data_IF_983995931204
#
_entry.id   IF_983995931204
#
_cell.length_a   1.000
_cell.length_b   1.000
_cell.length_c   1.000
_cell.angle_alpha   90.00
_cell.angle_beta   90.00
_cell.angle_gamma   90.00
#
_symmetry.space_group_name_H-M   'P 1'
#
loop_
_entity.id
_entity.type
_entity.pdbx_description
1 polymer ?
#
# COMPACT_ATOMS: atom_id res chain seq x y z
N UNK A 1 -19.51 10.68 7.25
CA UNK A 1 -19.11 9.39 8.69
C UNK A 1 -19.78 8.20 8.14
N UNK A 2 -20.98 8.22 7.41
CA UNK A 2 -21.83 6.90 6.90
C UNK A 2 -20.89 6.19 5.78
N UNK A 3 -20.25 7.18 5.00
CA UNK A 3 -19.57 6.57 3.91
C UNK A 3 -18.39 5.52 3.78
N UNK A 4 -17.38 5.70 5.57
CA UNK A 4 -16.56 5.08 6.15
C UNK A 4 -17.01 3.61 6.68
N UNK A 5 -18.40 3.49 7.01
CA UNK A 5 -18.66 2.40 7.48
C UNK A 5 -19.11 1.15 6.52
N UNK A 6 -18.48 1.00 6.13
CA UNK A 6 -18.78 -0.35 4.91
C UNK A 6 -18.49 -0.06 3.76
N UNK A 7 -17.14 0.98 3.22
CA UNK A 7 -16.21 0.86 2.30
C UNK A 7 -15.59 -0.04 2.03
N UNK A 8 -16.01 -1.22 1.81
CA UNK A 8 -15.67 -2.43 0.72
C UNK A 8 -14.47 -1.86 -0.47
N UNK A 9 -13.47 -1.79 -0.19
CA UNK A 9 -12.26 -1.92 -1.48
C UNK A 9 -12.08 -3.05 -1.72
N UNK A 10 -11.80 -3.38 -3.22
CA UNK A 10 -11.53 -4.86 -3.48
C UNK A 10 -10.85 -5.81 -2.67
N UNK A 11 -9.64 -4.96 -2.33
CA UNK A 11 -9.14 -5.82 -0.72
C UNK A 11 -9.76 -6.08 -0.12
N UNK A 12 -11.20 -5.97 0.36
CA UNK A 12 -12.23 -6.42 1.41
C UNK A 12 -13.55 -7.55 1.46
N UNK A 13 -12.89 -7.77 -0.12
CA UNK A 13 -13.81 -8.83 -0.49
C UNK A 13 -12.76 -10.78 -0.30
N UNK A 14 -11.69 -9.64 0.02
CA UNK A 14 -10.34 -11.05 0.12
C UNK A 14 -10.05 -11.44 1.45
N UNK A 15 -10.57 -10.70 2.53
CA UNK A 15 -10.66 -10.89 4.18
C UNK A 15 -11.52 -10.28 5.09
N UNK A 16 -11.60 -10.98 6.22
CA UNK A 16 -12.70 -10.41 7.31
C UNK A 16 -11.67 -9.26 7.06
N UNK A 17 -12.67 -7.59 7.63
CA UNK A 17 -11.38 -6.73 7.47
C UNK A 17 -12.44 -6.13 8.29
N UNK A 18 -11.60 -5.24 10.11
CA UNK A 18 -11.83 -4.51 11.21
C UNK A 18 -12.61 -3.47 10.23
N UNK A 19 -13.77 -2.96 10.21
CA UNK A 19 -14.25 -1.98 9.85
C UNK A 19 -13.62 -0.65 10.57
N UNK A 20 -13.41 0.33 9.35
CA UNK A 20 -12.10 1.58 9.96
C UNK A 20 -13.06 2.52 11.38
N UNK A 21 -14.13 1.77 11.83
CA UNK A 21 -15.23 2.30 12.82
C UNK A 21 -14.80 2.74 14.18
N UNK A 22 -13.35 2.02 14.20
CA UNK A 22 -13.19 2.47 16.30
C UNK A 22 -12.74 3.76 16.01
N UNK A 23 -13.21 4.11 16.69
CA UNK A 23 -12.79 5.42 17.33
C UNK A 23 -11.54 5.64 17.90
N UNK A 24 -9.87 5.98 17.12
CA UNK A 24 -8.50 5.66 17.43
C UNK A 24 -8.74 6.74 18.97
N UNK A 25 -9.04 6.86 19.83
CA UNK A 25 -8.83 7.46 21.12
C UNK A 25 -6.96 8.13 20.63
N UNK A 26 -6.52 9.23 20.65
CA UNK A 26 -5.53 9.86 20.34
C UNK A 26 -4.57 9.27 20.94
N UNK A 27 -3.74 8.63 20.94
CA UNK A 27 -2.92 7.87 21.43
C UNK A 27 -1.73 9.04 21.27
N UNK A 28 -1.12 9.35 23.08
CA UNK A 28 0.10 9.69 23.06
C UNK A 28 1.54 9.88 22.24
N UNK A 29 1.90 10.58 21.07
CA UNK A 29 2.85 10.81 20.39
C UNK A 29 3.59 9.04 19.55
N UNK A 30 3.40 8.65 18.73
CA UNK A 30 3.49 7.57 18.12
C UNK A 30 4.66 8.14 17.46
N UNK A 31 5.20 9.66 17.79
CA UNK A 31 6.26 9.78 16.90
C UNK A 31 7.94 9.39 17.56
N UNK A 32 7.51 9.07 18.58
CA UNK A 32 8.67 8.51 19.39
C UNK A 32 8.82 6.85 19.14
N UNK A 33 8.33 6.14 18.78
CA UNK A 33 8.23 4.43 17.94
C UNK A 33 9.16 4.54 17.37
N UNK A 34 10.78 3.97 17.46
CA UNK A 34 11.00 3.49 16.29
C UNK A 34 11.14 2.36 15.22
N UNK A 35 9.89 1.81 15.19
CA UNK A 35 8.93 0.62 14.41
C UNK A 35 8.96 0.45 12.94
N UNK A 36 9.66 0.33 12.27
CA UNK A 36 9.05 0.19 10.77
C UNK A 36 8.95 -1.23 10.20
N UNK A 37 7.53 -0.69 9.71
CA UNK A 37 6.95 -1.92 8.75
C UNK A 37 7.12 -1.68 7.09
N UNK A 38 7.42 -2.59 7.15
CA UNK A 38 8.12 -3.48 5.78
C UNK A 38 6.52 -4.73 5.28
N UNK A 39 5.40 -4.09 4.81
CA UNK A 39 4.77 -4.65 4.13
C UNK A 39 4.64 -5.01 2.71
N UNK A 40 4.89 -6.25 2.86
CA UNK A 40 5.67 -6.92 1.62
C UNK A 40 3.79 -7.80 0.96
N UNK A 41 4.23 -7.61 -0.66
CA UNK A 41 3.53 -8.03 -1.23
C UNK A 41 3.81 -9.35 -1.81
N UNK A 42 2.68 -10.52 -2.06
CA UNK A 42 2.82 -12.10 -2.10
C UNK A 42 4.11 -11.40 -3.75
N UNK A 43 4.74 -12.58 -3.93
CA UNK A 43 6.07 -12.42 -4.93
C UNK A 43 5.62 -13.23 -6.24
N UNK A 44 4.29 -14.02 -6.12
CA UNK A 44 3.59 -14.11 -7.36
C UNK A 44 2.80 -13.40 -7.37
N UNK A 45 2.52 -12.00 -7.11
CA UNK A 45 1.99 -10.95 -7.44
C UNK A 45 2.30 -10.21 -8.71
N UNK A 46 2.14 -9.60 -9.43
CA UNK A 46 2.49 -9.19 -11.24
C UNK A 46 2.98 -8.00 -10.66
N UNK A 47 4.21 -8.16 -10.46
CA UNK A 47 5.18 -6.89 -10.36
C UNK A 47 5.08 -5.96 -11.55
N UNK A 48 5.20 -6.66 -12.44
CA UNK A 48 5.73 -5.67 -13.69
C UNK A 48 4.22 -5.00 -14.61
N UNK A 49 2.87 -5.29 -14.10
CA UNK A 49 1.61 -4.63 -14.31
C UNK A 49 1.52 -2.84 -14.00
N UNK A 50 2.43 -2.97 -12.69
CA UNK A 50 2.75 -1.75 -12.55
C UNK A 50 3.71 -0.93 -12.68
N UNK A 51 4.66 -1.47 -13.64
CA UNK A 51 5.86 -0.61 -14.41
C UNK A 51 6.72 -0.02 -13.50
N UNK A 52 7.80 0.51 -14.24
CA UNK A 52 8.65 1.13 -13.47
C UNK A 52 8.91 1.02 -11.76
N UNK A 53 8.91 -0.14 -11.29
CA UNK A 53 9.58 -0.29 -10.13
C UNK A 53 10.90 -0.22 -9.44
N UNK A 54 11.27 0.03 -8.83
CA UNK A 54 12.65 0.32 -8.39
C UNK A 54 13.76 -1.21 -8.75
N UNK A 55 12.97 -2.43 -8.05
CA UNK A 55 13.27 -3.82 -8.13
C UNK A 55 12.73 -4.11 -9.31
N UNK A 56 13.45 -5.48 -9.71
CA UNK A 56 12.96 -6.63 -10.64
C UNK A 56 11.69 -6.79 -10.44
N UNK A 57 11.34 -7.22 -8.71
CA UNK A 57 10.19 -7.99 -7.91
C UNK A 57 10.38 -7.96 -6.57
N UNK A 58 9.46 -8.25 -5.69
CA UNK A 58 9.31 -8.16 -4.16
C UNK A 58 9.95 -8.98 -3.50
N UNK A 59 10.90 -10.13 -3.97
CA UNK A 59 11.88 -10.79 -3.36
C UNK A 59 13.53 -9.81 -3.69
N UNK A 60 14.10 -9.55 -4.65
CA UNK A 60 14.87 -8.59 -4.58
C UNK A 60 14.72 -7.27 -4.01
N UNK A 61 12.94 -6.81 -3.60
CA UNK A 61 12.99 -5.65 -2.93
C UNK A 61 13.55 -5.94 -1.30
N UNK A 62 12.71 -7.15 -1.05
CA UNK A 62 12.77 -7.72 0.24
C UNK A 62 14.09 -7.92 0.36
N UNK A 63 15.35 -8.72 0.23
CA UNK A 63 16.61 -9.06 0.36
C UNK A 63 17.51 -7.40 0.43
N UNK A 64 17.04 -6.59 -0.63
CA UNK A 64 17.95 -5.27 -0.56
C UNK A 64 17.27 -4.55 1.12
N UNK A 65 16.25 -4.49 1.42
CA UNK A 65 15.38 -3.88 3.02
C UNK A 65 16.29 -4.77 4.29
N UNK A 66 16.37 -6.19 3.86
CA UNK A 66 17.02 -6.92 4.75
C UNK A 66 18.36 -6.53 5.62
N UNK A 67 19.28 -6.43 3.74
CA UNK A 67 20.62 -5.98 4.03
C UNK A 67 20.52 -4.24 4.68
N UNK A 68 19.77 -3.36 4.14
CA UNK A 68 20.32 -2.10 4.32
C UNK A 68 19.46 -2.02 6.28
N UNK A 69 18.66 -2.66 6.44
CA UNK A 69 18.14 -2.69 7.88
C UNK A 69 19.12 -2.80 8.90
N UNK A 70 20.44 -3.98 8.64
CA UNK A 70 21.77 -3.98 9.34
C UNK A 70 22.06 -2.50 9.49
N UNK A 71 22.20 -1.96 8.67
CA UNK A 71 22.79 -0.58 8.53
C UNK A 71 22.09 0.45 9.88
N UNK A 72 20.61 0.61 9.94
CA UNK A 72 19.55 1.28 10.40
C UNK A 72 19.12 0.56 11.93
N UNK A 73 20.05 -0.02 12.63
CA UNK A 73 20.26 -0.63 13.76
C UNK A 73 19.16 0.12 15.02
N UNK A 74 19.09 1.52 15.00
CA UNK A 74 17.99 2.37 15.95
C UNK A 74 16.84 1.93 15.33
N UNK A 75 16.10 1.38 14.28
CA UNK A 75 14.71 1.13 14.33
C UNK A 75 14.87 -0.20 14.23
N UNK A 76 13.39 -1.03 14.51
CA UNK A 76 12.84 -2.21 15.07
C UNK A 76 12.14 -2.47 13.71
N UNK A 77 12.61 -3.43 13.37
CA UNK A 77 11.87 -3.81 11.68
C UNK A 77 11.16 -4.99 11.79
N UNK A 78 9.75 -4.58 11.62
CA UNK A 78 8.80 -5.65 11.77
C UNK A 78 8.27 -6.10 10.34
N UNK A 79 7.74 -7.21 9.87
CA UNK A 79 7.68 -7.84 8.25
C UNK A 79 6.50 -8.09 8.66
N UNK A 80 5.37 -7.76 7.65
CA UNK A 80 3.87 -8.17 7.51
C UNK A 80 4.23 -8.49 6.39
N UNK A 81 3.79 -10.20 5.98
CA UNK A 81 3.23 -10.44 4.97
C UNK A 81 1.98 -10.31 4.52
N UNK A 82 1.09 -10.64 3.27
CA UNK A 82 0.35 -10.26 2.69
C UNK A 82 -0.88 -11.24 2.80
N UNK A 83 -2.02 -10.87 3.68
CA UNK A 83 -2.84 -11.80 3.74
C UNK A 83 -3.32 -13.44 3.40
N UNK A 84 -2.78 -13.21 1.39
CA UNK A 84 -2.79 -14.29 0.84
C UNK A 84 -1.43 -15.12 0.05
N UNK A 85 -0.47 -14.56 0.95
CA UNK A 85 0.41 -15.38 0.79
C UNK A 85 0.57 -16.59 0.82
N UNK A 86 1.36 -17.72 0.09
CA UNK A 86 1.43 -19.00 0.12
C UNK A 86 2.14 -19.21 1.17
N UNK A 87 1.88 -20.79 1.69
CA UNK A 87 3.14 -21.16 2.09
C UNK A 87 4.46 -20.93 2.05
N UNK A 88 4.61 -21.62 0.56
CA UNK A 88 6.07 -21.30 -0.28
C UNK A 88 6.45 -20.27 0.45
N UNK A 89 5.79 -19.20 -0.16
CA UNK A 89 6.24 -18.25 0.04
C UNK A 89 6.91 -17.53 0.80
N UNK A 90 5.88 -17.70 2.09
CA UNK A 90 6.33 -17.68 3.59
C UNK A 90 7.24 -18.38 3.80
N UNK A 91 7.93 -20.12 3.80
CA UNK A 91 9.26 -20.83 3.66
C UNK A 91 10.56 -19.37 2.99
N UNK A 92 10.45 -18.73 1.99
CA UNK A 92 11.01 -18.04 0.86
C UNK A 92 11.76 -16.71 2.30
N UNK A 93 10.29 -16.70 2.84
CA UNK A 93 10.83 -15.49 3.57
C UNK A 93 11.33 -15.63 5.04
N UNK A 94 11.18 -16.69 5.57
CA UNK A 94 11.67 -17.04 6.48
C UNK A 94 13.49 -17.42 6.52
N UNK A 95 13.41 -18.05 5.03
CA UNK A 95 15.06 -18.59 4.57
C UNK A 95 15.25 -17.21 4.69
N UNK A 96 15.22 -16.21 3.78
CA UNK A 96 15.96 -14.83 3.94
C UNK A 96 16.30 -14.29 5.45
N UNK A 97 15.24 -14.33 6.35
CA UNK A 97 15.17 -13.79 7.73
C UNK A 97 15.87 -14.77 8.93
N UNK A 98 16.43 -16.04 8.29
CA UNK A 98 17.53 -16.42 8.53
C UNK A 98 18.66 -15.86 8.83
N UNK A 99 19.20 -14.97 7.72
CA UNK A 99 20.53 -14.33 8.23
C UNK A 99 20.17 -12.85 8.14
N UNK A 100 19.02 -12.54 9.07
CA UNK A 100 18.58 -10.67 9.30
C UNK A 100 17.45 -11.14 10.58
N UNK A 101 18.17 -12.01 11.74
CA UNK A 101 17.11 -12.39 12.89
C UNK A 101 16.72 -10.95 13.37
N UNK A 102 17.45 -9.88 13.41
CA UNK A 102 16.76 -8.60 13.95
C UNK A 102 15.38 -7.87 13.35
N UNK A 103 14.95 -8.10 11.91
CA UNK A 103 13.22 -8.19 11.56
C UNK A 103 12.56 -9.32 12.06
N UNK A 104 11.71 -8.85 12.63
CA UNK A 104 10.37 -9.70 13.35
C UNK A 104 9.13 -9.87 12.46
N UNK A 105 8.91 -11.07 11.85
CA UNK A 105 7.75 -11.25 11.46
C UNK A 105 6.80 -10.81 12.47
N UNK A 106 5.34 -10.14 11.69
CA UNK A 106 4.15 -10.48 12.47
C UNK A 106 3.58 -11.09 12.19
N UNK A 107 2.57 -11.64 12.66
CA UNK A 107 1.32 -12.77 12.51
C UNK A 107 0.51 -12.41 11.11
N UNK A 108 0.30 -12.80 10.95
CA UNK A 108 -0.80 -12.72 9.34
C UNK A 108 -1.71 -12.11 9.14
N UNK A 109 -2.30 -12.06 10.05
CA UNK A 109 -3.30 -11.11 10.23
C UNK A 109 -3.57 -10.39 11.44
N UNK A 110 -2.26 -10.22 11.60
CA UNK A 110 -2.22 -9.07 12.43
C UNK A 110 -3.09 -7.54 11.87
N UNK A 111 -3.88 -7.15 12.93
CA UNK A 111 -4.95 -6.09 12.61
C UNK A 111 -4.15 -4.40 12.66
N UNK A 112 -4.85 -3.67 11.65
CA UNK A 112 -4.49 -2.84 12.13
C UNK A 112 -4.47 -1.85 13.19
N UNK A 113 -5.04 -2.35 13.68
CA UNK A 113 -4.91 -1.60 15.80
C UNK A 113 -3.81 -2.45 16.59
N UNK A 114 -3.22 -3.64 16.38
CA UNK A 114 -1.95 -4.04 16.94
C UNK A 114 -1.12 -3.31 16.38
N UNK A 115 -1.19 -2.72 15.29
CA UNK A 115 0.11 -2.25 14.31
C UNK A 115 0.01 -0.49 14.68
N UNK A 116 -0.93 -0.60 15.05
CA UNK A 116 -1.05 1.22 15.69
C UNK A 116 -0.64 1.00 16.92
N UNK A 117 -1.16 0.01 17.81
CA UNK A 117 -0.68 -0.05 19.16
C UNK A 117 0.79 -0.02 19.50
N UNK A 118 1.77 -1.14 17.95
CA UNK A 118 2.66 -1.27 18.45
C UNK A 118 3.50 0.54 18.04
N UNK A 119 2.81 1.40 17.19
CA UNK A 119 3.49 2.73 17.24
C UNK A 119 4.56 2.63 15.77
N UNK A 120 4.44 2.23 14.48
CA UNK A 120 4.51 2.34 13.26
C UNK A 120 4.68 3.47 13.22
N UNK A 121 6.31 3.84 12.91
CA UNK A 121 6.50 5.16 12.53
C UNK A 121 6.32 5.46 11.00
N UNK A 122 6.96 4.54 9.59
CA UNK A 122 6.97 4.34 8.56
C UNK A 122 6.70 3.20 8.18
N UNK A 123 5.94 2.99 7.04
CA UNK A 123 5.61 1.77 6.35
C UNK A 123 6.21 1.52 4.72
N UNK A 124 6.81 0.97 4.95
CA UNK A 124 7.74 0.29 3.64
C UNK A 124 6.73 -0.75 2.62
N UNK A 125 6.79 -0.26 1.10
CA UNK A 125 6.34 -1.00 0.89
C UNK A 125 6.37 -0.50 -1.09
N UNK A 126 6.35 -1.54 -2.04
CA UNK A 126 6.33 -1.47 -3.37
C UNK A 126 5.26 -0.54 -4.05
N UNK A 127 3.56 -1.08 -3.60
CA UNK A 127 2.74 -0.05 -4.62
C UNK A 127 1.64 -0.06 -3.71
N UNK A 128 1.68 -0.89 -2.90
CA UNK A 128 0.55 -1.56 -1.81
C UNK A 128 -0.82 -0.25 -1.76
N UNK A 129 -1.98 -0.70 -1.14
CA UNK A 129 -2.89 0.24 -1.13
C UNK A 129 -2.83 0.51 0.44
N UNK A 130 -1.91 -0.53 1.16
CA UNK A 130 -1.77 0.00 3.07
C UNK A 130 -0.96 1.69 2.60
N UNK A 131 -0.44 2.45 1.76
CA UNK A 131 0.15 3.77 1.87
C UNK A 131 -1.01 4.55 1.86
N UNK A 132 -2.01 4.35 1.52
CA UNK A 132 -3.25 5.29 1.82
C UNK A 132 -4.07 4.91 3.31
N UNK A 133 -3.93 3.39 3.25
CA UNK A 133 -4.50 2.70 4.48
C UNK A 133 -4.37 3.55 5.65
N UNK A 134 -2.50 3.04 5.56
CA UNK A 134 -2.02 3.23 7.64
C UNK A 134 -2.00 4.77 7.29
N UNK A 135 -1.50 5.30 6.35
CA UNK A 135 -1.76 7.27 6.12
C UNK A 135 -3.14 7.51 7.21
N UNK A 136 -4.13 7.28 6.32
CA UNK A 136 -5.40 7.82 7.66
C UNK A 136 -5.04 7.61 8.84
N UNK A 137 -4.10 6.63 9.59
CA UNK A 137 -3.39 6.37 10.91
C UNK A 137 -2.31 7.00 11.81
N UNK A 138 -2.10 7.67 10.67
CA UNK A 138 -0.62 8.87 10.91
C UNK A 138 0.44 8.04 10.66
N UNK A 139 0.45 6.76 9.75
CA UNK A 139 1.73 6.00 9.44
C UNK A 139 1.87 6.56 8.02
N UNK A 140 2.96 7.43 7.64
CA UNK A 140 3.49 7.27 6.39
C UNK A 140 4.12 6.59 5.68
N UNK A 141 4.37 6.28 4.73
CA UNK A 141 4.77 5.44 3.21
C UNK A 141 6.12 5.60 2.69
N UNK A 142 6.90 5.07 2.36
CA UNK A 142 8.02 5.09 1.81
C UNK A 142 8.04 3.98 0.07
N UNK A 143 7.68 4.26 -0.71
CA UNK A 143 7.30 3.69 -2.00
C UNK A 143 8.75 3.21 -2.51
N UNK A 144 9.23 2.01 -3.17
CA UNK A 144 9.72 1.15 -3.57
C UNK A 144 9.51 1.45 -5.67
N UNK A 145 8.56 2.33 -5.57
CA UNK A 145 7.96 2.70 -7.07
C UNK A 145 7.62 4.06 -7.37
N UNK A 146 8.20 4.47 -8.66
CA UNK A 146 7.58 5.85 -9.05
C UNK A 146 6.24 6.08 -9.73
N UNK A 147 5.60 4.78 -10.34
CA UNK A 147 4.56 4.67 -10.80
C UNK A 147 3.26 4.26 -10.03
N UNK A 148 2.82 5.26 -9.02
CA UNK A 148 1.91 5.10 -8.13
C UNK A 148 0.85 6.30 -8.47
N UNK A 149 -0.52 6.36 -7.66
CA UNK A 149 -1.56 7.06 -8.04
C UNK A 149 -1.10 8.14 -6.41
N UNK A 150 -0.26 7.93 -6.19
CA UNK A 150 -0.12 8.85 -5.10
C UNK A 150 0.78 9.78 -4.75
N UNK A 151 1.52 10.06 -6.42
CA UNK A 151 2.42 11.45 -6.36
C UNK A 151 2.10 12.97 -6.57
N UNK A 152 0.65 13.08 -5.88
CA UNK A 152 0.47 14.62 -5.69
C UNK A 152 0.19 14.71 -3.71
N UNK A 153 0.72 13.77 -3.08
CA UNK A 153 0.40 13.44 -1.72
C UNK A 153 1.39 13.13 -0.99
N UNK A 154 1.60 14.05 0.51
CA UNK A 154 2.46 13.93 1.20
C UNK A 154 3.05 13.18 1.73
N UNK A 155 2.18 12.08 2.03
CA UNK A 155 1.54 11.02 2.93
C UNK A 155 2.29 9.68 2.49
N UNK A 156 3.15 10.21 1.31
CA UNK A 156 4.52 9.25 0.40
C UNK A 156 5.30 9.51 0.38
N UNK A 157 6.22 9.01 0.20
CA UNK A 157 7.55 9.08 -0.05
C UNK A 157 8.12 8.19 -1.25
N UNK A 158 8.66 8.78 -2.52
CA UNK A 158 8.82 7.50 -3.82
C UNK A 158 10.12 7.44 -3.83
N UNK A 159 10.94 6.65 -4.48
CA UNK A 159 12.38 6.47 -5.37
C UNK A 159 11.94 5.75 -6.38
N UNK A 160 13.01 6.86 -7.49
CA UNK A 160 12.77 6.14 -9.20
C UNK A 160 14.08 5.06 -9.06
N UNK A 161 14.90 5.35 -8.53
CA UNK A 161 16.20 4.28 -8.58
C UNK A 161 16.51 3.63 -7.31
N UNK A 162 17.31 2.78 -7.49
CA UNK A 162 18.08 1.73 -6.01
C UNK A 162 18.55 2.62 -5.06
N UNK A 163 19.76 3.81 -5.86
CA UNK A 163 20.32 4.91 -5.08
C UNK A 163 19.38 6.08 -4.27
N UNK A 164 18.31 6.30 -4.94
CA UNK A 164 17.51 7.71 -4.52
C UNK A 164 16.70 6.43 -3.10
N UNK A 165 16.06 5.24 -3.33
CA UNK A 165 15.59 4.52 -2.26
C UNK A 165 16.17 4.16 -0.80
N UNK A 166 17.53 4.00 -1.22
CA UNK A 166 18.68 4.07 -0.38
C UNK A 166 19.33 5.12 0.20
N UNK A 167 19.28 6.49 -0.33
CA UNK A 167 19.57 7.73 0.35
C UNK A 167 17.76 8.18 1.25
N UNK A 168 16.95 7.77 1.11
CA UNK A 168 15.64 7.57 1.69
C UNK A 168 15.86 6.32 2.74
N UNK A 169 16.39 5.64 3.04
CA UNK A 169 16.34 4.91 3.76
C UNK A 169 17.44 5.09 4.81
N UNK A 170 18.73 5.56 4.62
CA UNK A 170 19.95 6.33 5.53
C UNK A 170 19.34 7.36 6.54
N UNK A 171 18.41 7.86 5.73
CA UNK A 171 18.13 9.10 5.93
C UNK A 171 16.51 8.90 7.11
N UNK A 172 16.28 7.77 7.28
CA UNK A 172 15.14 7.57 8.02
C UNK A 172 14.94 8.63 9.19
N UNK A 173 15.60 8.81 10.18
CA UNK A 173 15.24 9.57 11.73
C UNK A 173 15.03 10.96 10.98
N UNK A 174 15.74 11.39 10.32
CA UNK A 174 15.59 13.13 9.93
C UNK A 174 14.54 12.98 8.80
N UNK A 175 13.63 11.70 8.35
CA UNK A 175 12.41 12.00 6.95
C UNK A 175 11.42 12.32 7.90
N UNK A 176 11.05 13.43 7.29
CA UNK A 176 9.64 14.29 8.25
C UNK A 176 8.57 14.07 6.83
N UNK A 177 7.55 14.05 7.46
CA UNK A 177 6.13 13.89 6.49
C UNK A 177 5.33 15.03 6.62
N UNK A 178 4.47 16.02 6.01
CA UNK A 178 3.79 16.39 6.53
C UNK A 178 2.85 16.49 5.89
N UNK A 179 1.32 16.28 5.90
CA UNK A 179 -0.02 15.54 5.21
C UNK A 179 -0.93 16.25 6.50
N UNK A 180 -2.39 15.89 5.98
CA UNK A 180 -3.15 16.27 7.07
C UNK A 180 -4.51 14.85 6.58
N UNK A 181 -5.22 14.52 7.52
CA UNK A 181 -6.06 13.69 6.99
C UNK A 181 -6.82 14.18 5.90
N UNK A 182 -7.08 15.56 5.75
CA UNK A 182 -7.82 15.90 4.72
C UNK A 182 -7.58 15.57 3.60
N UNK A 183 -6.53 15.25 3.04
CA UNK A 183 -5.36 15.26 2.11
C UNK A 183 -5.74 13.80 1.82
N UNK A 184 -5.63 13.03 2.37
CA UNK A 184 -5.86 11.54 2.46
C UNK A 184 -7.49 11.04 2.56
N UNK A 185 -8.46 12.00 2.79
CA UNK A 185 -9.73 11.91 2.46
C UNK A 185 -10.15 11.99 1.43
N UNK A 186 -9.28 13.13 0.94
CA UNK A 186 -9.52 13.74 -0.79
C UNK A 186 -9.20 12.40 -1.19
N UNK A 187 -7.83 11.74 -1.33
CA UNK A 187 -7.25 10.80 -2.37
C UNK A 187 -8.85 9.59 -2.23
N UNK A 188 -9.41 8.53 -1.01
CA UNK A 188 -10.40 8.21 -1.07
C UNK A 188 -11.64 8.43 -1.65
N UNK A 189 -12.16 10.19 -1.69
CA UNK A 189 -12.93 10.58 -2.26
C UNK A 189 -12.61 10.30 -3.75
N UNK A 190 -11.14 10.52 -4.35
CA UNK A 190 -11.56 10.41 -5.73
C UNK A 190 -11.13 8.78 -6.29
N UNK A 191 -10.70 8.35 -5.60
CA UNK A 191 -10.49 7.04 -5.66
C UNK A 191 -11.82 6.05 -5.28
N UNK A 192 -12.98 5.89 -4.85
CA UNK A 192 -13.78 5.30 -4.67
C UNK A 192 -15.13 5.87 -4.44
N UNK A 193 -15.52 7.19 -4.80
CA UNK A 193 -16.65 7.75 -4.71
C UNK A 193 -16.51 8.75 -6.19
N UNK A 194 -15.93 8.86 -6.23
CA UNK A 194 -15.82 10.16 -7.90
C UNK A 194 -15.55 8.87 -9.13
N UNK A 195 -14.45 7.87 -9.14
CA UNK A 195 -14.57 6.93 -9.95
C UNK A 195 -15.84 6.34 -10.14
N UNK A 196 -16.48 5.82 -9.41
CA UNK A 196 -17.55 4.91 -8.87
C UNK A 196 -18.61 5.25 -9.84
N UNK A 197 -18.59 6.96 -9.82
CA UNK A 197 -19.76 7.57 -10.34
C UNK A 197 -19.53 7.64 -11.58
N UNK A 198 -18.15 8.14 -11.91
CA UNK A 198 -17.79 8.04 -13.53
C UNK A 198 -18.13 6.96 -14.22
N UNK A 199 -17.73 5.76 -13.58
CA UNK A 199 -17.66 4.63 -14.20
C UNK A 199 -18.56 3.88 -13.45
N UNK A 200 -20.22 4.16 -13.70
CA UNK A 200 -20.93 3.36 -12.78
C UNK A 200 -21.64 2.09 -13.83
N UNK A 201 -21.34 2.17 -14.95
CA UNK A 201 -21.82 1.26 -16.55
C UNK A 201 -20.64 0.45 -16.57
N UNK A 202 -19.48 0.24 -15.94
CA UNK A 202 -18.22 -0.57 -16.37
C UNK A 202 -18.70 -1.82 -15.53
N UNK A 203 -19.22 -1.31 -13.65
CA UNK A 203 -19.69 -2.61 -13.35
C UNK A 203 -20.36 -3.54 -13.37
N UNK A 204 -21.61 -2.99 -14.14
CA UNK A 204 -22.79 -3.87 -15.28
C UNK A 204 -22.29 -4.38 -16.12
N UNK A 205 -21.30 -4.10 -17.29
CA UNK A 205 -20.72 -4.73 -17.93
C UNK A 205 -19.82 -5.45 -18.01
N UNK A 206 -18.72 -5.86 -16.43
CA UNK A 206 -18.01 -6.54 -16.08
C UNK A 206 -18.70 -7.83 -15.40
N UNK A 207 -20.02 -7.14 -14.57
CA UNK A 207 -21.31 -8.30 -14.58
C UNK A 207 -21.53 -9.45 -15.61
N UNK A 208 -21.70 -8.67 -16.53
CA UNK A 208 -22.56 -9.39 -17.83
C UNK A 208 -21.30 -9.92 -18.84
N UNK A 209 -20.36 -9.75 -18.60
CA UNK A 209 -19.25 -9.97 -19.82
C UNK A 209 -18.15 -11.07 -18.57
N UNK A 210 -18.28 -11.41 -17.41
CA UNK A 210 -17.61 -11.92 -16.19
C UNK A 210 -16.51 -11.32 -15.79
N UNK A 211 -15.74 -11.84 -15.29
CA UNK A 211 -14.29 -10.92 -14.50
C UNK A 211 -13.38 -11.17 -15.54
N UNK A 212 -13.44 -11.46 -16.55
CA UNK A 212 -12.15 -11.78 -17.55
C UNK A 212 -12.18 -10.12 -17.80
N UNK A 213 -11.17 -9.47 -17.48
CA UNK A 213 -10.26 -8.07 -17.47
C UNK A 213 -9.43 -7.79 -18.76
N UNK A 214 -9.19 -9.11 -19.45
CA UNK A 214 -8.38 -8.93 -20.86
C UNK A 214 -9.26 -8.86 -21.62
N UNK A 215 -10.41 -9.36 -21.44
CA UNK A 215 -11.57 -9.10 -23.05
C UNK A 215 -11.53 -8.13 -23.69
N UNK A 216 -11.59 -7.85 -24.79
CA UNK A 216 -11.44 -6.73 -25.88
C UNK A 216 -12.56 -5.89 -25.71
N UNK A 217 -13.84 -6.52 -25.54
CA UNK A 217 -15.08 -6.05 -25.67
C UNK A 217 -14.78 -4.85 -24.00
N UNK A 218 -14.70 -5.48 -23.20
CA UNK A 218 -14.13 -4.33 -21.67
C UNK A 218 -13.28 -3.19 -22.12
N UNK A 219 -12.26 -3.82 -22.96
CA UNK A 219 -11.88 -2.39 -23.51
C UNK A 219 -12.14 -1.15 -23.58
N UNK A 220 -12.77 -1.59 -25.28
CA UNK A 220 -13.71 -0.96 -26.04
C UNK A 220 -14.52 -0.20 -25.11
N UNK A 221 -15.58 -0.89 -24.78
CA UNK A 221 -16.63 -0.30 -23.60
C UNK A 221 -15.75 0.84 -22.90
N UNK A 222 -14.80 0.55 -22.20
CA UNK A 222 -13.82 1.63 -21.29
C UNK A 222 -13.57 2.92 -21.97
N UNK A 223 -12.82 2.24 -23.40
CA UNK A 223 -12.26 3.66 -24.25
C UNK A 223 -13.78 4.62 -24.69
N UNK A 224 -14.75 4.43 -24.54
CA UNK A 224 -16.08 5.04 -25.46
C UNK A 224 -16.65 5.51 -24.40
N UNK A 225 -16.33 5.03 -23.40
CA UNK A 225 -17.06 5.60 -22.00
C UNK A 225 -15.91 6.36 -21.68
N UNK A 226 -14.53 6.83 -21.50
CA UNK A 226 -13.61 7.81 -21.32
C UNK A 226 -13.82 9.02 -22.42
N UNK A 227 -13.82 8.78 -23.79
CA UNK A 227 -13.68 9.45 -25.03
C UNK A 227 -15.50 10.35 -24.61
N UNK A 228 -16.40 9.65 -24.56
CA UNK A 228 -17.84 10.82 -23.79
C UNK A 228 -17.68 11.45 -22.60
N UNK A 229 -16.85 11.25 -21.84
CA UNK A 229 -16.86 11.82 -20.53
C UNK A 229 -15.69 13.10 -20.66
N UNK A 230 -14.88 12.75 -21.70
CA UNK A 230 -14.14 13.82 -21.63
C UNK A 230 -14.85 14.60 -22.80
N UNK A 231 -15.13 14.31 -24.00
CA UNK A 231 -15.78 15.54 -24.33
C UNK A 231 -16.59 16.38 -24.08
N UNK A 232 -17.49 15.60 -23.10
CA UNK A 232 -18.48 16.30 -22.34
C UNK A 232 -17.85 17.40 -20.95
N UNK A 233 -16.86 17.39 -21.10
CA UNK A 233 -15.94 18.05 -19.53
C UNK A 233 -16.06 17.30 -18.14
N UNK A 234 -16.15 16.54 -18.16
CA UNK A 234 -16.51 15.57 -16.71
C UNK A 234 -15.19 14.82 -15.94
N UNK A 235 -14.11 15.29 -16.74
CA UNK A 235 -12.85 14.42 -16.25
C UNK A 235 -11.99 15.07 -17.26
#
# INVERSE_FOLDING_TARGET
>A
NRKFKGLKTMDTLLGERIPITQKIKKGKNYLLNNNILIAIHSFSDAPHVFGNTVFADNYEWLRFLAKESKKNNKFNWLLKVHPIFYDKEISIVNNILKEYPHIKILPKFATHQELIKKGIRFVLTVYGSVAYEYAYFGMPSILATKNHPYKKYNFVKDARTINEYKKLLANLENLKFTFSKKEILEYYFIRFVRVNKLFKNYYKIVQILGSDYTSPLIYKFWLKEYNEKKNNKII
#
